data_IF_743849947236
#
_entry.id   IF_743849947236
#
_cell.length_a   1.000
_cell.length_b   1.000
_cell.length_c   1.000
_cell.angle_alpha   90.00
_cell.angle_beta   90.00
_cell.angle_gamma   90.00
#
_symmetry.space_group_name_H-M   'P 1'
#
loop_
_entity.id
_entity.type
_entity.pdbx_description
1 polymer ?
#
# COMPACT_ATOMS: atom_id res chain seq x y z
N UNK A 1 7.79 -3.58 -27.01
CA UNK A 1 6.80 -3.62 -26.58
C UNK A 1 6.56 -2.97 -25.79
N UNK A 2 5.59 -1.66 -25.67
CA UNK A 2 5.16 -0.71 -24.70
C UNK A 2 4.28 -1.90 -23.73
N UNK A 3 5.10 -1.42 -22.29
CA UNK A 3 4.10 -1.75 -21.00
C UNK A 3 2.79 -0.76 -20.85
N UNK A 4 2.16 -2.16 -21.11
CA UNK A 4 0.27 -1.08 -20.33
C UNK A 4 1.09 -0.09 -18.82
N UNK A 5 0.74 1.51 -19.00
CA UNK A 5 0.89 1.94 -18.15
C UNK A 5 0.98 1.87 -16.76
N UNK A 6 -0.43 0.82 -16.71
CA UNK A 6 -1.28 0.63 -15.31
C UNK A 6 -0.27 -0.80 -14.53
N UNK A 7 1.22 -1.27 -15.15
CA UNK A 7 2.15 -1.76 -14.75
C UNK A 7 3.16 -1.19 -14.46
N UNK A 8 3.25 0.20 -14.89
CA UNK A 8 4.83 1.20 -14.68
C UNK A 8 4.77 1.27 -13.23
N UNK A 9 3.92 1.39 -12.72
CA UNK A 9 4.08 1.96 -11.05
C UNK A 9 3.01 0.46 -9.82
N UNK A 10 3.44 0.52 -8.79
CA UNK A 10 2.57 -0.42 -8.05
C UNK A 10 1.32 0.72 -7.39
N UNK A 11 0.44 -0.55 -7.17
CA UNK A 11 -0.68 0.68 -6.25
C UNK A 11 -0.38 0.89 -4.71
N UNK A 12 -0.92 2.00 -4.26
CA UNK A 12 -0.60 2.14 -3.31
C UNK A 12 -1.41 3.73 -2.90
N UNK A 13 -2.14 3.38 -1.55
CA UNK A 13 -2.48 4.48 -0.80
C UNK A 13 -1.39 5.68 -0.13
N UNK A 14 -2.17 7.19 -0.59
CA UNK A 14 -1.12 7.36 0.38
C UNK A 14 -2.17 8.89 1.00
N UNK A 15 -1.91 9.13 1.99
CA UNK A 15 -2.51 10.65 2.81
C UNK A 15 -1.90 10.73 4.00
N UNK A 16 -2.50 12.20 4.47
CA UNK A 16 -2.04 12.85 5.69
C UNK A 16 -2.24 13.47 6.13
N UNK A 17 -2.43 13.22 7.68
CA UNK A 17 -3.61 14.08 8.58
C UNK A 17 -2.81 15.16 9.31
N UNK A 18 -4.23 16.61 9.07
CA UNK A 18 -4.26 17.06 9.67
C UNK A 18 -4.06 17.17 10.77
N UNK A 19 -3.16 18.18 11.79
CA UNK A 19 -3.05 18.62 13.10
C UNK A 19 -2.94 17.09 13.98
N UNK A 20 -2.38 15.82 12.99
CA UNK A 20 -1.79 14.64 13.64
C UNK A 20 -1.12 14.06 13.36
N UNK A 21 -0.76 13.20 14.90
CA UNK A 21 0.73 12.47 14.12
C UNK A 21 0.19 11.17 14.67
N UNK A 22 1.50 10.39 14.08
CA UNK A 22 2.03 8.58 14.38
C UNK A 22 1.50 8.00 15.96
N UNK A 23 1.21 9.18 16.92
CA UNK A 23 0.67 8.57 17.86
C UNK A 23 -0.51 9.22 18.48
N UNK A 24 -1.60 9.61 17.54
CA UNK A 24 -2.78 10.03 17.66
C UNK A 24 -3.75 8.58 17.92
N UNK A 25 -4.83 8.52 18.21
CA UNK A 25 -5.80 7.25 17.98
C UNK A 25 -6.37 6.58 16.51
N UNK A 26 -6.29 8.31 15.56
CA UNK A 26 -6.49 7.28 14.63
C UNK A 26 -6.15 6.60 13.72
N UNK A 27 -4.41 7.07 13.69
CA UNK A 27 -3.74 6.38 13.32
C UNK A 27 -3.28 4.63 13.47
N UNK A 28 -3.63 4.39 14.98
CA UNK A 28 -3.64 2.84 15.59
C UNK A 28 -5.14 2.53 14.62
N UNK A 29 -6.69 2.90 14.57
CA UNK A 29 -7.55 2.29 14.44
C UNK A 29 -7.43 2.57 12.58
N UNK A 30 -6.91 3.41 12.05
CA UNK A 30 -6.47 3.12 10.63
C UNK A 30 -5.26 1.76 10.45
N UNK A 31 -4.22 1.77 11.34
CA UNK A 31 -2.96 0.82 10.64
C UNK A 31 -3.49 -0.99 11.45
N UNK A 32 -4.77 -1.00 12.17
CA UNK A 32 -5.28 -2.28 12.77
C UNK A 32 -6.82 -2.38 11.57
N UNK A 33 -7.22 -1.53 10.95
CA UNK A 33 -7.85 -1.91 10.32
C UNK A 33 -7.22 -2.14 8.64
N UNK A 34 -6.08 -1.45 8.49
CA UNK A 34 -5.50 -2.24 7.24
C UNK A 34 -5.11 -3.45 7.50
N UNK A 35 -4.45 -3.93 8.79
CA UNK A 35 -4.35 -5.46 9.33
C UNK A 35 -5.49 -6.08 9.03
N UNK A 36 -6.52 -6.20 9.61
CA UNK A 36 -7.52 -6.70 9.49
C UNK A 36 -8.53 -6.82 8.34
N UNK A 37 -8.13 -6.30 6.83
CA UNK A 37 -8.95 -5.95 6.08
C UNK A 37 -8.31 -7.26 5.26
N UNK A 38 -9.44 -8.31 4.72
CA UNK A 38 -9.33 -9.97 4.08
C UNK A 38 -9.15 -9.31 2.43
N UNK A 39 -8.19 -8.83 2.44
CA UNK A 39 -8.72 -8.54 0.54
C UNK A 39 -7.79 -9.59 -0.34
N UNK A 40 -7.86 -9.38 -1.58
CA UNK A 40 -6.52 -10.65 -2.50
C UNK A 40 -5.08 -10.31 -2.36
N UNK A 41 -4.70 -9.28 -0.94
CA UNK A 41 -3.37 -9.01 -1.35
C UNK A 41 -3.55 -8.62 0.70
N UNK A 42 -2.08 -8.95 0.93
CA UNK A 42 -1.58 -8.44 2.49
C UNK A 42 -1.46 -7.13 2.31
N UNK A 43 -2.01 -5.90 3.68
CA UNK A 43 -1.73 -5.01 3.33
C UNK A 43 -1.11 -4.71 4.61
N UNK A 44 -0.11 -3.01 4.26
CA UNK A 44 0.64 -3.19 5.27
C UNK A 44 0.50 -1.26 4.95
N UNK A 45 0.50 -0.37 6.36
CA UNK A 45 0.65 0.72 6.50
C UNK A 45 1.89 1.47 7.15
N UNK A 46 2.34 1.90 6.35
CA UNK A 46 4.15 2.64 6.70
C UNK A 46 4.12 3.81 6.76
N UNK A 47 5.18 4.56 7.40
CA UNK A 47 5.35 5.92 7.52
C UNK A 47 7.11 6.13 7.76
N UNK A 48 7.81 7.28 6.99
CA UNK A 48 8.58 7.87 7.41
C UNK A 48 8.75 8.81 8.08
N UNK A 49 10.27 8.69 8.66
CA UNK A 49 10.18 9.87 9.67
C UNK A 49 10.21 11.08 9.22
N UNK A 50 10.61 11.34 8.48
CA UNK A 50 10.53 12.26 7.17
C UNK A 50 9.79 13.18 6.73
N UNK A 51 8.79 12.43 6.60
CA UNK A 51 8.22 12.70 5.61
C UNK A 51 6.23 12.68 6.38
N UNK A 52 5.42 13.38 6.30
CA UNK A 52 4.28 13.46 7.48
C UNK A 52 3.61 12.82 5.95
N UNK A 53 4.00 11.80 5.51
CA UNK A 53 3.19 11.00 4.47
C UNK A 53 2.98 9.45 5.05
N UNK A 54 1.75 9.44 5.13
CA UNK A 54 1.23 7.62 5.37
C UNK A 54 0.71 7.18 3.95
N UNK A 55 1.34 6.19 3.75
CA UNK A 55 1.37 4.89 3.07
C UNK A 55 0.78 3.69 3.20
N UNK A 56 -0.13 3.38 2.79
CA UNK A 56 -0.89 2.09 2.66
C UNK A 56 -0.44 1.11 0.94
N UNK A 57 -0.08 0.18 1.26
CA UNK A 57 0.19 -0.68 0.04
C UNK A 57 0.42 -1.99 0.41
N UNK A 58 0.94 -2.56 -0.52
CA UNK A 58 1.13 -4.27 -0.26
C UNK A 58 1.97 -4.33 0.27
N UNK A 59 2.33 -5.56 1.12
CA UNK A 59 3.12 -6.10 2.05
C UNK A 59 4.03 -6.57 1.27
N UNK A 60 4.27 -6.75 -0.09
CA UNK A 60 5.26 -7.84 -0.59
C UNK A 60 6.37 -6.72 -1.13
N UNK A 61 5.67 -5.01 -0.87
CA UNK A 61 6.72 -4.27 -1.47
C UNK A 61 7.87 -3.97 -1.08
N UNK A 62 8.05 -4.05 0.44
CA UNK A 62 9.07 -3.97 1.06
C UNK A 62 9.49 -5.16 2.05
N UNK A 63 9.03 -6.52 1.26
CA UNK A 63 9.30 -7.68 2.19
C UNK A 63 10.40 -8.06 2.63
N UNK A 64 11.28 -7.63 1.73
CA UNK A 64 13.35 -7.67 1.72
C UNK A 64 13.77 -6.05 2.45
N UNK A 65 12.89 -5.88 2.86
CA UNK A 65 13.40 -4.03 3.09
C UNK A 65 12.94 -3.52 1.74
N UNK A 66 13.72 -1.98 1.95
CA UNK A 66 13.50 -1.07 0.73
C UNK A 66 15.10 -0.77 -0.16
N UNK A 67 14.91 -1.16 -1.67
CA UNK A 67 16.18 -1.26 -2.55
C UNK A 67 17.07 -0.18 -1.73
N UNK A 68 18.32 -0.56 -2.02
CA UNK A 68 18.93 0.94 -1.48
C UNK A 68 19.86 1.76 -2.94
N UNK A 69 19.41 1.15 -4.07
CA UNK A 69 19.53 1.79 -5.32
C UNK A 69 18.71 1.35 -6.56
N UNK A 70 18.01 2.03 -7.77
CA UNK A 70 17.29 1.74 -8.31
C UNK A 70 15.93 1.80 -8.51
N UNK A 71 15.43 1.60 -9.80
CA UNK A 71 14.02 1.61 -9.30
C UNK A 71 13.34 0.48 -8.82
N UNK A 72 12.31 0.84 -8.00
CA UNK A 72 11.69 -0.05 -6.77
C UNK A 72 10.86 -0.60 -7.61
N UNK A 73 9.91 -0.59 -8.79
CA UNK A 73 9.05 -1.17 -9.62
C UNK A 73 10.23 -2.60 -10.36
N UNK A 74 11.23 -1.89 -10.84
CA UNK A 74 12.28 -2.87 -11.43
C UNK A 74 12.95 -3.96 -10.53
N UNK A 75 12.86 -3.50 -9.57
CA UNK A 75 13.03 -4.64 -8.42
C UNK A 75 12.10 -5.67 -8.07
N UNK A 76 11.00 -5.31 -8.25
CA UNK A 76 9.83 -6.03 -8.05
C UNK A 76 9.32 -7.05 -9.41
N UNK A 77 9.61 -6.10 -10.58
CA UNK A 77 9.38 -6.86 -11.48
C UNK A 77 10.63 -7.97 -11.74
N UNK A 78 12.09 -7.44 -11.71
CA UNK A 78 12.74 -8.58 -11.20
C UNK A 78 12.68 -9.66 -10.63
N UNK A 79 12.00 -9.43 -9.55
CA UNK A 79 12.03 -10.70 -7.95
C UNK A 79 10.78 -11.65 -8.71
N UNK A 80 9.74 -11.17 -9.11
CA UNK A 80 8.72 -11.58 -9.12
C UNK A 80 8.27 -12.17 -10.26
N UNK A 81 8.96 -11.94 -11.13
CA UNK A 81 8.92 -11.98 -13.27
C UNK A 81 7.45 -11.46 -13.65
N UNK A 82 7.38 -10.99 -14.69
CA UNK A 82 6.63 -10.32 -15.43
C UNK A 82 4.76 -10.28 -15.25
N UNK A 83 4.88 -12.17 -15.70
CA UNK A 83 3.01 -12.31 -14.99
C UNK A 83 2.63 -12.04 -13.66
N UNK A 84 3.66 -12.98 -12.57
CA UNK A 84 3.50 -12.41 -11.58
C UNK A 84 2.55 -10.95 -10.81
N UNK A 85 3.70 -10.10 -10.94
CA UNK A 85 3.90 -8.69 -11.16
C UNK A 85 2.65 -8.46 -11.52
N UNK A 86 2.31 -8.46 -12.58
CA UNK A 86 0.97 -8.31 -13.43
C UNK A 86 -0.23 -8.48 -12.57
N UNK A 87 -0.19 -9.85 -12.60
CA UNK A 87 -1.08 -10.48 -11.35
C UNK A 87 -1.56 -9.90 -9.87
N UNK A 88 -0.30 -9.18 -9.42
CA UNK A 88 -0.24 -8.85 -8.16
C UNK A 88 -0.83 -6.64 -8.27
N UNK A 89 -0.70 -6.73 -9.64
CA UNK A 89 -1.32 -5.18 -10.29
C UNK A 89 -2.29 -5.16 -10.07
N UNK A 90 -2.64 -6.09 -10.66
CA UNK A 90 -4.52 -6.14 -10.80
C UNK A 90 -5.63 -6.31 -9.47
N UNK A 91 -4.57 -7.27 -8.86
CA UNK A 91 -4.88 -7.66 -7.52
C UNK A 91 -4.95 -6.27 -6.61
N UNK A 92 -4.11 -5.82 -6.79
CA UNK A 92 -3.92 -4.45 -5.86
C UNK A 92 -5.47 -3.86 -6.41
N UNK A 93 -5.53 -3.46 -7.45
CA UNK A 93 -6.44 -2.55 -8.21
C UNK A 93 -7.52 -2.76 -7.63
N UNK A 94 -7.93 -3.94 -7.59
CA UNK A 94 -10.00 -4.44 -7.35
C UNK A 94 -9.22 -4.38 -5.89
N UNK A 95 -8.52 -4.67 -4.90
CA UNK A 95 -7.90 -4.56 -3.63
C UNK A 95 -8.60 -2.85 -3.11
N UNK A 96 -7.66 -1.93 -3.79
CA UNK A 96 -8.09 -0.27 -3.25
C UNK A 96 -9.28 -0.14 -2.79
N UNK A 97 -10.51 -0.13 -3.45
CA UNK A 97 -11.86 0.57 -3.29
C UNK A 97 -12.13 -0.46 -2.07
N UNK A 98 -11.66 -1.37 -2.08
CA UNK A 98 -12.82 -1.91 -1.18
C UNK A 98 -12.28 -2.03 0.53
N UNK A 99 -10.11 -1.79 0.25
CA UNK A 99 -9.87 -1.23 1.35
C UNK A 99 -9.78 0.15 1.96
N UNK A 100 -10.52 0.85 1.17
CA UNK A 100 -10.88 2.10 0.82
C UNK A 100 -11.89 2.33 2.31
N UNK A 101 -12.93 2.08 1.53
CA UNK A 101 -14.48 1.40 1.97
C UNK A 101 -14.47 0.96 3.62
N UNK A 102 -13.65 -0.36 3.74
CA UNK A 102 -13.17 -1.08 4.90
C UNK A 102 -13.03 -0.18 6.08
N UNK A 103 -11.88 0.74 5.80
CA UNK A 103 -11.39 2.17 6.61
C UNK A 103 -11.95 2.88 7.01
N UNK A 104 -12.72 3.69 6.14
CA UNK A 104 -14.41 4.19 6.19
C UNK A 104 -14.91 3.98 7.33
N UNK A 105 -15.66 2.53 7.00
CA UNK A 105 -16.59 2.26 7.72
C UNK A 105 -16.08 2.07 9.04
N UNK A 106 -14.40 1.20 9.15
CA UNK A 106 -13.98 1.19 10.73
C UNK A 106 -13.85 2.49 11.76
N UNK A 107 -13.91 3.70 10.66
CA UNK A 107 -13.70 5.40 11.10
C UNK A 107 -14.91 5.59 12.09
N UNK A 108 -16.00 5.32 11.05
CA UNK A 108 -17.67 6.03 11.19
C UNK A 108 -18.19 5.50 12.10
N UNK A 109 -17.71 3.99 12.94
CA UNK A 109 -18.29 3.50 14.28
C UNK A 109 -17.62 4.24 15.27
N UNK A 110 -18.71 4.78 15.88
CA UNK A 110 -18.71 5.41 16.88
C UNK A 110 -19.88 6.08 17.58
#
# INVERSE_FOLDING_TARGET
>A
MSIDDRYAVYPFLRFRFKDKDKNDVIYSKIRDAVRNFKGLLTWEMITYDDVPNYLILPSYVYSDGRPTSGDLNEHLLAKYGENLYRQMIDQAIVDIPNLACYIQNKLQVE
#
